data_IF_033743773942
#
_entry.id   IF_033743773942
#
_cell.length_a   1.000
_cell.length_b   1.000
_cell.length_c   1.000
_cell.angle_alpha   90.00
_cell.angle_beta   90.00
_cell.angle_gamma   90.00
#
_symmetry.space_group_name_H-M   'P 1'
#
loop_
_entity.id
_entity.type
_entity.pdbx_description
1 polymer ?
#
# COMPACT_ATOMS: atom_id res chain seq x y z
N UNK A 1 30.08 10.02 3.55
CA UNK A 1 30.02 9.02 2.28
C UNK A 1 29.46 7.52 3.19
N UNK A 2 30.14 7.13 4.19
CA UNK A 2 29.32 5.46 4.44
C UNK A 2 27.85 6.30 5.43
N UNK A 3 27.76 7.32 6.31
CA UNK A 3 26.33 7.69 6.23
C UNK A 3 25.03 7.96 5.00
N UNK A 4 25.81 8.23 4.04
CA UNK A 4 24.80 8.77 2.71
C UNK A 4 24.46 6.86 2.10
N UNK A 5 25.19 6.17 1.91
CA UNK A 5 25.40 4.61 1.79
C UNK A 5 24.78 3.91 2.79
N UNK A 6 24.13 4.34 4.34
CA UNK A 6 23.42 3.47 5.03
C UNK A 6 22.29 4.29 5.02
N UNK A 7 21.95 5.35 4.65
CA UNK A 7 21.24 6.09 4.32
C UNK A 7 20.35 5.72 3.01
N UNK A 8 20.39 5.70 1.69
CA UNK A 8 20.07 4.69 1.27
C UNK A 8 19.70 3.00 0.86
N UNK A 9 20.44 2.24 1.47
CA UNK A 9 20.52 1.28 1.80
C UNK A 9 18.65 1.01 2.61
N UNK A 10 18.76 1.88 3.85
CA UNK A 10 17.80 1.99 4.54
C UNK A 10 16.24 2.50 3.80
N UNK A 11 16.56 3.49 2.64
CA UNK A 11 15.60 3.94 1.58
C UNK A 11 15.30 2.60 1.05
N UNK A 12 16.17 1.86 0.39
CA UNK A 12 15.48 1.05 -0.52
C UNK A 12 14.87 -0.07 0.41
N UNK A 13 15.72 -0.66 1.82
CA UNK A 13 14.34 -1.74 2.85
C UNK A 13 13.23 -0.87 2.81
N UNK A 14 12.65 0.29 3.14
CA UNK A 14 11.44 1.38 3.15
C UNK A 14 10.65 0.95 1.76
N UNK A 15 11.64 0.69 0.85
CA UNK A 15 10.50 1.07 -0.63
C UNK A 15 9.81 -0.85 -0.51
N UNK A 16 10.17 -1.59 -0.26
CA UNK A 16 9.87 -3.12 0.18
C UNK A 16 8.27 -2.80 0.63
N UNK A 17 8.38 -1.94 1.61
CA UNK A 17 6.80 -1.86 2.33
C UNK A 17 5.83 -0.97 1.14
N UNK A 18 6.27 -0.71 0.21
CA UNK A 18 5.53 -0.44 -1.12
C UNK A 18 4.91 -1.74 -1.85
N UNK A 19 5.45 -2.41 -2.19
CA UNK A 19 5.49 -3.93 -2.71
C UNK A 19 4.77 -4.55 -1.61
N UNK A 20 5.05 -4.89 -0.74
CA UNK A 20 3.77 -5.32 0.40
C UNK A 20 2.57 -4.55 0.74
N UNK A 21 2.47 -3.21 0.58
CA UNK A 21 1.22 -2.51 0.52
C UNK A 21 0.27 -3.04 -0.83
N UNK A 22 0.81 -3.16 -1.92
CA UNK A 22 0.24 -3.39 -3.23
C UNK A 22 -0.10 -5.00 -2.96
N UNK A 23 0.21 -5.75 -2.14
CA UNK A 23 -0.74 -7.57 -1.70
C UNK A 23 -1.57 -7.25 -0.94
N UNK A 24 -1.94 -6.16 -0.26
CA UNK A 24 -2.91 -5.82 0.67
C UNK A 24 -4.01 -5.34 -0.67
N UNK A 25 -3.61 -4.11 -1.12
CA UNK A 25 -4.29 -3.59 -2.21
C UNK A 25 -5.09 -4.81 -3.22
N UNK A 26 -4.16 -5.61 -4.06
CA UNK A 26 -4.78 -6.80 -4.25
C UNK A 26 -5.77 -7.56 -3.81
N UNK A 27 -5.40 -8.00 -2.24
CA UNK A 27 -6.56 -9.04 -1.82
C UNK A 27 -7.59 -8.03 -1.72
N UNK A 28 -7.93 -6.65 -1.05
CA UNK A 28 -8.90 -6.34 -1.17
C UNK A 28 -9.48 -6.53 -2.06
N UNK A 29 -9.07 -5.58 -3.41
CA UNK A 29 -9.96 -5.75 -4.43
C UNK A 29 -10.22 -7.43 -5.15
N UNK A 30 -9.51 -8.34 -4.91
CA UNK A 30 -9.62 -9.92 -4.87
C UNK A 30 -11.03 -10.26 -4.14
N UNK A 31 -10.92 -9.54 -3.14
CA UNK A 31 -12.29 -10.28 -1.91
C UNK A 31 -13.40 -9.35 -2.56
N UNK A 32 -13.62 -8.45 -2.88
CA UNK A 32 -14.64 -7.60 -3.10
C UNK A 32 -15.32 -8.47 -4.94
N UNK A 33 -14.06 -8.19 -5.46
CA UNK A 33 -14.70 -8.93 -7.23
C UNK A 33 -15.33 -10.26 -6.62
N UNK A 34 -14.50 -11.06 -5.25
CA UNK A 34 -15.49 -12.58 -5.43
C UNK A 34 -16.44 -12.73 -4.92
N UNK A 35 -16.75 -11.45 -3.93
CA UNK A 35 -18.54 -10.84 -3.35
C UNK A 35 -19.13 -10.79 -4.65
N UNK A 36 -18.80 -9.91 -5.09
CA UNK A 36 -19.75 -9.07 -5.85
C UNK A 36 -20.43 -9.70 -7.27
N UNK A 37 -19.27 -10.86 -7.54
CA UNK A 37 -20.02 -12.26 -8.78
C UNK A 37 -20.93 -13.37 -7.68
N UNK A 38 -20.16 -13.30 -6.65
CA UNK A 38 -21.41 -14.18 -5.95
C UNK A 38 -23.19 -13.39 -5.64
N UNK A 39 -23.09 -12.11 -5.41
CA UNK A 39 -23.72 -11.41 -5.30
C UNK A 39 -23.53 -10.00 -5.67
N UNK A 40 -24.46 -9.73 -7.51
CA UNK A 40 -24.09 -8.56 -8.03
C UNK A 40 -24.99 -7.36 -7.64
N UNK A 41 -26.40 -7.64 -7.16
CA UNK A 41 -27.55 -6.82 -6.62
C UNK A 41 -26.89 -5.91 -5.35
N UNK A 42 -25.86 -6.48 -4.36
CA UNK A 42 -25.62 -5.83 -3.19
C UNK A 42 -24.02 -5.44 -3.53
N UNK A 43 -23.24 -5.55 -4.64
CA UNK A 43 -22.01 -5.44 -4.44
C UNK A 43 -21.96 -3.69 -4.90
N UNK A 44 -22.50 -2.89 -5.31
CA UNK A 44 -22.94 -1.25 -5.36
C UNK A 44 -22.69 -0.61 -3.66
N UNK A 45 -23.37 -1.52 -3.09
CA UNK A 45 -23.44 -0.97 -1.63
C UNK A 45 -22.00 -1.26 -0.80
N UNK A 46 -21.14 -1.83 -1.31
CA UNK A 46 -20.27 -2.86 -0.53
C UNK A 46 -18.88 -1.59 -1.34
N UNK A 47 -19.00 -0.90 -2.40
CA UNK A 47 -17.73 -0.21 -2.82
C UNK A 47 -17.46 0.92 -2.16
N UNK A 48 -17.64 1.45 -1.20
CA UNK A 48 -17.48 2.24 -0.16
C UNK A 48 -16.49 1.44 0.72
N UNK A 49 -16.99 0.80 1.07
CA UNK A 49 -16.06 -0.70 1.98
C UNK A 49 -14.50 -1.05 1.26
N UNK A 50 -15.03 -1.32 0.11
CA UNK A 50 -14.25 -1.75 -0.54
C UNK A 50 -12.35 -0.20 -0.90
N UNK A 51 -13.52 0.48 -0.94
CA UNK A 51 -12.37 1.75 -1.43
C UNK A 51 -11.77 1.65 0.16
N UNK A 52 -12.42 2.35 1.00
CA UNK A 52 -11.69 2.25 2.59
C UNK A 52 -10.58 1.44 2.78
N UNK A 53 -10.96 -0.01 2.63
CA UNK A 53 -10.10 -1.40 2.80
C UNK A 53 -8.44 -1.09 1.92
N UNK A 54 -8.70 -0.35 0.06
CA UNK A 54 -8.00 -0.08 -0.61
C UNK A 54 -6.98 0.99 0.32
N UNK A 55 -7.73 2.42 0.46
CA UNK A 55 -7.07 3.11 1.17
C UNK A 55 -6.04 2.56 2.22
N UNK A 56 -6.85 2.29 3.15
CA UNK A 56 -5.91 1.56 4.28
C UNK A 56 -4.77 0.72 4.47
N UNK A 57 -5.11 -0.02 3.15
CA UNK A 57 -3.56 -0.80 2.81
C UNK A 57 -2.41 0.37 1.80
N UNK A 58 -2.97 0.77 1.21
CA UNK A 58 -2.26 1.95 0.56
C UNK A 58 -1.33 2.39 1.42
N UNK A 59 -2.79 3.43 2.63
CA UNK A 59 -1.44 4.58 3.60
C UNK A 59 -0.45 3.58 3.87
N UNK A 60 -0.15 2.05 4.13
CA UNK A 60 1.20 1.70 4.68
C UNK A 60 2.29 1.62 3.59
N UNK A 61 1.99 2.10 2.03
CA UNK A 61 2.64 1.90 1.54
C UNK A 61 3.46 3.53 1.24
N UNK A 62 2.20 4.36 1.21
CA UNK A 62 2.86 6.00 1.52
C UNK A 62 3.47 6.01 2.42
N UNK A 63 2.73 5.57 3.52
CA UNK A 63 3.95 5.64 4.80
C UNK A 63 5.67 5.18 4.36
N UNK A 64 5.96 3.94 3.76
CA UNK A 64 6.69 3.51 3.68
C UNK A 64 7.55 4.17 2.45
N UNK A 65 6.58 4.97 1.56
CA UNK A 65 7.71 5.84 0.19
C UNK A 65 7.73 7.07 1.05
N UNK A 66 7.28 8.08 1.66
CA UNK A 66 7.55 8.73 2.60
C UNK A 66 8.82 8.89 3.90
N UNK A 67 8.77 7.30 4.32
CA UNK A 67 10.28 7.21 4.92
C UNK A 67 11.26 7.12 4.41
N UNK A 68 10.86 6.49 2.75
CA UNK A 68 12.37 6.77 1.75
C UNK A 68 12.56 8.20 0.83
N UNK A 69 11.90 8.67 0.66
CA UNK A 69 11.61 10.21 0.25
C UNK A 69 12.76 11.19 1.77
N UNK A 70 11.72 10.59 2.77
CA UNK A 70 12.79 11.31 4.17
C UNK A 70 14.37 10.82 3.79
N UNK A 71 14.87 9.79 3.99
CA UNK A 71 15.87 9.19 4.34
C UNK A 71 16.79 9.76 3.21
N UNK A 72 16.11 9.92 1.64
CA UNK A 72 17.26 10.07 0.53
C UNK A 72 17.51 11.98 0.97
N UNK A 73 16.47 12.74 1.03
CA UNK A 73 15.59 14.11 0.64
C UNK A 73 16.29 15.39 2.23
N UNK A 74 16.35 14.45 3.16
CA UNK A 74 15.64 15.15 4.24
C UNK A 74 16.87 14.73 5.67
N UNK A 75 16.89 13.60 5.82
CA UNK A 75 17.93 12.88 6.90
C UNK A 75 19.29 12.99 6.74
#
# INVERSE_FOLDING_TARGET
MEADAIKFLGAGLAAIGAGLAALGVGNVFAAFLQGALRNPSAAAGQQGNMFIGFAAAELLGLLAFVVAVLLIFVA
#
